data_IF_920300676860
#
_entry.id   IF_920300676860
#
_cell.length_a   1.000
_cell.length_b   1.000
_cell.length_c   1.000
_cell.angle_alpha   90.00
_cell.angle_beta   90.00
_cell.angle_gamma   90.00
#
_symmetry.space_group_name_H-M   'P 1'
#
loop_
_entity.id
_entity.type
_entity.pdbx_description
1 polymer ?
#
# COMPACT_ATOMS: atom_id res chain seq x y z
N UNK A 1 4.36 24.68 -14.68
CA UNK A 1 4.86 23.31 -14.92
C UNK A 1 3.70 22.37 -15.02
N UNK A 2 4.07 21.74 -16.03
CA UNK A 2 2.84 20.19 -16.46
C UNK A 2 3.02 19.28 -15.31
N UNK A 3 2.55 19.42 -14.43
CA UNK A 3 2.28 17.98 -13.44
C UNK A 3 1.98 17.16 -14.06
N UNK A 4 3.13 15.60 -14.05
CA UNK A 4 2.98 14.66 -14.91
C UNK A 4 2.15 14.00 -13.73
N UNK A 5 0.94 13.62 -14.73
CA UNK A 5 -0.07 12.40 -14.31
C UNK A 5 0.85 11.18 -13.37
N UNK A 6 0.60 10.71 -12.08
CA UNK A 6 0.86 9.99 -11.52
C UNK A 6 0.41 8.31 -12.30
N UNK A 7 1.00 7.48 -12.36
CA UNK A 7 0.66 6.08 -13.29
C UNK A 7 -0.33 5.51 -12.20
N UNK A 8 -1.01 4.54 -12.69
CA UNK A 8 -1.81 3.97 -11.66
C UNK A 8 -0.86 2.94 -10.90
N UNK A 9 0.59 2.37 -10.95
CA UNK A 9 1.49 2.00 -10.35
C UNK A 9 1.58 2.72 -9.45
N UNK A 10 2.35 4.12 -9.18
CA UNK A 10 2.90 5.05 -8.52
C UNK A 10 1.34 5.34 -7.93
N UNK A 11 0.42 4.97 -7.79
CA UNK A 11 -1.03 5.12 -6.96
C UNK A 11 -1.13 3.78 -6.11
N UNK A 12 -0.72 2.62 -6.80
CA UNK A 12 -0.96 1.54 -6.19
C UNK A 12 0.33 1.49 -4.70
N UNK A 13 1.41 2.10 -5.34
CA UNK A 13 2.65 1.87 -4.37
C UNK A 13 2.22 2.89 -3.29
N UNK A 14 2.03 4.37 -3.24
CA UNK A 14 0.82 5.49 -2.55
C UNK A 14 -0.16 5.12 -1.55
N UNK A 15 -1.11 3.92 -2.49
CA UNK A 15 -1.90 3.25 -1.50
C UNK A 15 -1.45 2.20 -0.29
N UNK A 16 -0.24 1.40 -0.76
CA UNK A 16 0.30 0.74 0.13
C UNK A 16 1.09 1.03 0.95
N UNK A 17 1.87 2.75 1.09
CA UNK A 17 2.58 2.98 1.97
C UNK A 17 1.50 3.40 2.80
N UNK A 18 0.20 4.06 2.78
CA UNK A 18 -0.54 4.75 3.52
C UNK A 18 -0.87 3.40 4.40
N UNK A 19 -1.36 2.09 3.86
CA UNK A 19 -1.39 0.88 4.58
C UNK A 19 -1.15 0.57 5.49
N UNK A 20 0.20 0.66 4.74
CA UNK A 20 1.61 0.00 5.28
C UNK A 20 1.17 0.74 7.22
N UNK A 21 1.59 1.96 7.21
CA UNK A 21 1.60 2.85 7.76
C UNK A 21 0.45 2.37 9.43
N UNK A 22 -0.84 2.65 8.78
CA UNK A 22 -2.03 2.83 9.31
C UNK A 22 -2.29 1.11 10.04
N UNK A 23 -2.04 0.15 9.21
CA UNK A 23 -2.00 -1.17 9.74
C UNK A 23 -0.64 -1.43 10.87
N UNK A 24 0.01 -0.92 10.85
CA UNK A 24 0.99 -1.17 11.82
C UNK A 24 0.88 -0.55 12.64
N UNK A 25 0.10 0.70 13.14
CA UNK A 25 -0.27 1.50 14.04
C UNK A 25 -1.49 0.44 15.16
N UNK A 26 -2.83 0.10 14.50
CA UNK A 26 -3.66 -0.70 14.81
C UNK A 26 -4.12 -2.16 14.54
N UNK A 27 -3.42 -2.55 13.20
CA UNK A 27 -3.77 -3.81 12.59
C UNK A 27 -4.70 -3.88 11.46
N UNK A 28 -4.99 -4.65 11.03
CA UNK A 28 -5.45 -4.58 9.81
C UNK A 28 -7.03 -4.36 9.81
N UNK A 29 -8.04 -5.48 10.28
CA UNK A 29 -8.93 -5.38 10.68
C UNK A 29 -9.88 -3.83 10.86
N UNK A 30 -8.93 -3.25 11.62
CA UNK A 30 -8.95 -2.05 12.46
C UNK A 30 -8.85 -1.02 11.44
N UNK A 31 -8.01 -1.02 10.53
CA UNK A 31 -8.49 -0.09 9.75
C UNK A 31 -9.11 0.22 8.74
N UNK A 32 -10.00 0.95 8.26
CA UNK A 32 -11.09 1.26 7.20
C UNK A 32 -10.47 1.59 6.23
N UNK A 33 -10.76 1.40 4.76
CA UNK A 33 -10.24 1.56 3.85
C UNK A 33 -10.42 2.94 2.72
N UNK A 34 -11.47 3.47 4.03
CA UNK A 34 -11.46 4.66 3.60
C UNK A 34 -10.70 5.47 4.07
N UNK A 35 -10.05 5.19 5.20
CA UNK A 35 -8.91 6.02 6.15
C UNK A 35 -7.74 5.96 5.25
N UNK A 36 -7.50 4.58 4.55
CA UNK A 36 -6.20 4.57 3.16
C UNK A 36 -6.52 5.55 2.11
N UNK A 37 -7.20 5.34 1.68
CA UNK A 37 -7.87 6.39 0.69
C UNK A 37 -7.26 7.82 1.28
N UNK A 38 -7.94 8.26 2.20
CA UNK A 38 -8.06 9.31 2.63
C UNK A 38 -6.45 9.74 2.97
N UNK A 39 -5.36 9.16 3.65
CA UNK A 39 -3.94 8.88 3.93
C UNK A 39 -3.48 8.94 3.07
N UNK A 40 -4.12 8.31 1.82
CA UNK A 40 -2.99 8.49 0.30
C UNK A 40 -3.25 9.74 -0.66
N UNK A 41 -4.51 10.59 -0.45
CA UNK A 41 -5.09 11.42 -1.29
C UNK A 41 -5.60 11.22 -2.43
N UNK A 42 -6.86 10.09 -1.86
CA UNK A 42 -7.01 9.79 -2.99
C UNK A 42 -9.08 9.22 -3.11
N UNK A 43 -9.59 9.26 -4.03
CA UNK A 43 -11.12 8.50 -3.32
C UNK A 43 -11.26 7.84 -3.13
N UNK A 44 -12.08 7.36 -2.33
CA UNK A 44 -12.40 5.64 -2.01
C UNK A 44 -12.66 4.93 -3.18
N UNK A 45 -13.65 5.56 -4.14
CA UNK A 45 -13.62 4.43 -5.13
C UNK A 45 -12.74 4.11 -6.28
N UNK A 46 -11.53 5.06 -6.06
CA UNK A 46 -10.25 5.09 -6.89
C UNK A 46 -9.48 4.21 -6.79
N UNK A 47 -9.73 3.75 -4.91
CA UNK A 47 -8.96 3.25 -3.98
C UNK A 47 -9.36 1.92 -4.37
N UNK A 48 -10.92 1.24 -4.59
CA UNK A 48 -11.65 -0.36 -4.82
C UNK A 48 -11.02 -0.51 -6.83
N UNK A 49 -11.20 0.73 -7.26
CA UNK A 49 -10.48 0.52 -8.75
C UNK A 49 -9.47 -0.22 -9.04
N UNK A 50 -8.10 0.29 -8.13
CA UNK A 50 -7.02 -0.54 -8.13
C UNK A 50 -7.19 -1.61 -7.44
N UNK A 51 -7.99 -1.84 -6.03
CA UNK A 51 -7.46 -2.78 -5.35
C UNK A 51 -9.52 -3.52 -5.30
N UNK A 52 -9.49 -4.19 -5.77
CA UNK A 52 -11.35 -4.92 -6.12
C UNK A 52 -11.68 -5.27 -4.60
N UNK A 53 -11.12 -5.58 -3.37
CA UNK A 53 -11.40 -5.78 -2.23
C UNK A 53 -10.72 -5.57 -1.37
N UNK A 54 -11.18 -5.53 0.01
CA UNK A 54 -10.29 -5.09 1.43
C UNK A 54 -9.26 -6.48 1.03
N UNK A 55 -9.35 -7.84 0.96
CA UNK A 55 -8.66 -8.89 1.03
C UNK A 55 -7.52 -8.78 -0.18
N UNK A 56 -7.93 -7.56 -1.78
CA UNK A 56 -6.91 -7.71 -2.41
C UNK A 56 -5.67 -7.32 -1.97
N UNK A 57 -6.05 -5.75 -1.14
CA UNK A 57 -5.66 -4.63 -0.47
C UNK A 57 -4.73 -5.40 0.12
N UNK A 58 -5.02 -6.63 1.21
CA UNK A 58 -4.28 -6.86 2.48
C UNK A 58 -2.91 -8.09 1.64
N UNK A 59 -3.40 -8.93 0.74
CA UNK A 59 -2.63 -9.53 -0.30
C UNK A 59 -1.79 -8.90 -0.62
N UNK A 60 -1.52 -8.08 -1.51
CA UNK A 60 -0.56 -6.92 -1.87
C UNK A 60 0.35 -6.44 -0.91
N UNK A 61 -0.25 -6.03 0.46
CA UNK A 61 0.27 -5.56 1.71
C UNK A 61 1.16 -6.43 1.96
N UNK A 62 0.69 -7.83 2.10
CA UNK A 62 2.24 -9.14 2.68
C UNK A 62 2.96 -9.17 1.76
N UNK A 63 2.49 -8.53 0.17
CA UNK A 63 3.28 -9.58 -0.78
C UNK A 63 4.19 -8.34 -0.63
N UNK A 64 3.96 -7.05 -0.59
CA UNK A 64 5.31 -5.90 -0.51
C UNK A 64 6.01 -5.95 1.24
N UNK A 65 5.14 -6.78 2.13
CA UNK A 65 6.47 -7.06 3.18
C UNK A 65 7.44 -8.08 2.89
N UNK A 66 7.05 -9.10 2.52
CA UNK A 66 7.52 -10.55 2.37
C UNK A 66 8.73 -10.29 1.37
N UNK A 67 8.56 -9.11 0.03
CA UNK A 67 9.73 -8.47 -0.62
C UNK A 67 10.40 -7.87 0.10
N UNK A 68 9.96 -7.15 0.78
CA UNK A 68 10.93 -6.14 1.67
C UNK A 68 11.63 -7.03 2.70
N UNK A 69 10.98 -8.39 3.68
CA UNK A 69 11.97 -9.06 4.47
C UNK A 69 13.29 -9.85 3.57
N UNK A 70 12.43 -10.64 2.27
CA UNK A 70 13.52 -11.34 1.38
C UNK A 70 14.69 -9.90 1.09
N UNK A 71 14.38 -9.17 1.01
CA UNK A 71 15.76 -7.82 0.58
C UNK A 71 16.45 -7.94 1.76
N UNK A 72 16.10 -7.88 2.65
CA UNK A 72 17.18 -7.07 3.90
C UNK A 72 17.92 -8.54 4.10
N UNK A 73 17.27 -10.16 3.89
CA UNK A 73 17.81 -11.13 4.25
C UNK A 73 19.08 -11.42 3.36
N UNK A 74 18.29 -10.74 2.29
CA UNK A 74 19.43 -11.24 0.91
C UNK A 74 20.39 -9.90 0.94
N UNK A 75 20.45 -8.72 1.63
CA UNK A 75 21.37 -7.68 1.84
C UNK A 75 22.47 -8.11 3.14
N UNK A 76 21.53 -8.79 3.81
CA UNK A 76 22.48 -9.01 5.13
C UNK A 76 23.38 -10.55 4.87
N UNK A 77 22.91 -11.27 4.11
CA UNK A 77 23.91 -12.34 3.55
C UNK A 77 25.00 -12.07 2.70
N UNK A 78 25.23 -10.43 2.36
CA UNK A 78 26.55 -10.41 1.16
C UNK A 78 27.13 -9.67 1.46
N UNK A 79 26.76 -9.08 3.30
CA UNK A 79 27.58 -8.32 4.13
C UNK A 79 28.49 -9.06 4.95
#
# INVERSE_FOLDING_TARGET
MPTTRMTAEERRTQILDAATSLVAQRGFDATPTLAIAEAAGISHAYLFRLFPSKEDLAVALVARCNARVHERFAHAARA
#
